data_IF_167831060549
#
_entry.id   IF_167831060549
#
_cell.length_a   1.000
_cell.length_b   1.000
_cell.length_c   1.000
_cell.angle_alpha   90.00
_cell.angle_beta   90.00
_cell.angle_gamma   90.00
#
_symmetry.space_group_name_H-M   'P 1'
#
loop_
_entity.id
_entity.type
_entity.pdbx_description
1 polymer ?
#
# COMPACT_ATOMS: atom_id res chain seq x y z
N UNK A 1 -20.73 1.16 2.20
CA UNK A 1 -20.04 1.26 1.33
C UNK A 1 -18.60 0.92 1.18
N UNK A 2 -17.59 0.52 0.83
CA UNK A 2 -16.22 -0.06 0.26
C UNK A 2 -15.95 0.98 -0.13
N UNK A 3 -15.18 2.11 -0.03
CA UNK A 3 -14.54 3.33 -0.45
C UNK A 3 -13.02 3.89 -0.13
N UNK A 4 -12.47 4.22 -0.87
CA UNK A 4 -10.87 4.96 -0.01
C UNK A 4 -10.65 5.40 1.18
N UNK A 5 -12.15 5.74 1.70
CA UNK A 5 -12.13 7.10 3.13
C UNK A 5 -11.61 8.29 3.10
N UNK A 6 -11.67 8.75 3.91
CA UNK A 6 -10.65 10.49 4.50
C UNK A 6 -10.26 10.70 3.38
N UNK A 7 -8.97 10.02 3.59
CA UNK A 7 -7.83 10.75 3.15
C UNK A 7 -7.33 9.82 1.53
N UNK A 8 -8.27 8.81 1.13
CA UNK A 8 -7.76 8.08 0.27
C UNK A 8 -7.94 8.60 -1.61
N UNK A 9 -9.66 9.37 -1.39
CA UNK A 9 -9.73 9.86 -2.19
C UNK A 9 -8.65 11.14 -2.74
N UNK A 10 -8.62 11.97 -1.81
CA UNK A 10 -7.49 12.94 -2.10
C UNK A 10 -6.46 12.70 -2.29
N UNK A 11 -5.60 11.64 -1.89
CA UNK A 11 -4.50 11.27 -2.40
C UNK A 11 -4.44 10.32 -4.10
N UNK A 12 -5.36 9.65 -4.72
CA UNK A 12 -5.30 9.38 -5.64
C UNK A 12 -6.16 10.53 -6.41
N UNK A 13 -6.34 11.62 -6.25
CA UNK A 13 -6.79 12.63 -6.91
C UNK A 13 -6.03 13.12 -7.11
N UNK A 14 -4.75 13.64 -5.99
CA UNK A 14 -3.18 14.33 -5.95
C UNK A 14 -2.64 13.45 -7.25
N UNK A 15 -2.11 12.47 -6.91
CA UNK A 15 -1.56 11.29 -7.69
C UNK A 15 -1.89 11.42 -9.21
N UNK A 16 -3.11 11.48 -9.60
CA UNK A 16 -3.90 11.24 -10.88
C UNK A 16 -3.61 12.30 -11.47
N UNK A 17 -3.64 13.89 -10.51
CA UNK A 17 -3.01 15.41 -11.20
C UNK A 17 -1.78 15.38 -11.45
N UNK A 18 -0.52 14.67 -11.04
CA UNK A 18 0.48 14.87 -10.94
C UNK A 18 1.20 13.94 -11.94
N UNK A 19 0.54 12.82 -12.85
CA UNK A 19 1.13 11.77 -13.52
C UNK A 19 0.22 11.94 -14.42
N UNK A 20 0.43 13.12 -15.42
CA UNK A 20 0.07 12.98 -16.71
C UNK A 20 -0.03 11.92 -17.48
N UNK A 21 1.06 11.08 -17.74
CA UNK A 21 1.48 9.93 -18.87
C UNK A 21 0.86 8.97 -17.92
N UNK A 22 0.65 8.65 -17.07
CA UNK A 22 0.58 7.55 -16.53
C UNK A 22 -1.45 6.99 -16.10
N UNK A 23 -2.32 6.42 -15.84
CA UNK A 23 -3.53 5.75 -15.72
C UNK A 23 -3.15 5.20 -14.68
N UNK A 24 -3.99 6.01 -13.61
CA UNK A 24 -4.17 5.79 -12.35
C UNK A 24 -5.66 4.97 -12.07
N UNK A 25 -5.46 3.87 -11.28
CA UNK A 25 -6.86 3.15 -10.65
C UNK A 25 -6.55 2.87 -9.47
N UNK A 26 -7.56 2.93 -8.51
CA UNK A 26 -7.52 3.09 -7.11
C UNK A 26 -8.34 1.30 -6.49
N UNK A 27 -7.97 0.98 -5.68
CA UNK A 27 -8.67 0.24 -5.24
C UNK A 27 -8.90 0.17 -3.48
N UNK A 28 -9.60 0.13 -2.77
CA UNK A 28 -10.11 0.14 -1.46
C UNK A 28 -10.23 -1.54 -1.10
N UNK A 29 -9.15 -1.21 0.21
CA UNK A 29 -9.02 -3.28 0.34
C UNK A 29 -10.35 -3.12 1.62
N UNK A 30 -10.95 -3.91 1.57
CA UNK A 30 -11.77 -4.97 2.02
C UNK A 30 -11.16 -5.01 3.05
N UNK A 31 -11.30 -4.65 4.49
CA UNK A 31 -10.37 -6.01 5.46
C UNK A 31 -11.22 -7.23 6.04
N UNK A 32 -10.72 -7.91 6.03
CA UNK A 32 -10.38 -9.34 7.42
C UNK A 32 -8.95 -9.43 7.18
N UNK A 33 -8.28 -8.37 8.01
CA UNK A 33 -6.97 -9.07 8.58
C UNK A 33 -6.09 -9.87 7.41
N UNK A 34 -6.36 -10.06 6.33
CA UNK A 34 -5.29 -10.64 5.38
C UNK A 34 -5.68 -10.47 3.77
N UNK A 35 -4.83 -9.45 3.09
CA UNK A 35 -4.55 -9.07 1.91
C UNK A 35 -4.00 -10.41 1.00
N UNK A 36 -4.74 -11.58 0.76
CA UNK A 36 -4.32 -12.62 -0.41
C UNK A 36 -3.69 -11.98 -1.52
N UNK A 37 -2.88 -12.67 -1.62
CA UNK A 37 -1.80 -11.74 -3.07
C UNK A 37 -2.90 -11.57 -4.51
N UNK A 38 -3.94 -12.69 -4.22
CA UNK A 38 -5.65 -12.66 -5.43
C UNK A 38 -6.22 -11.15 -5.45
N UNK A 39 -6.33 -10.70 -4.26
CA UNK A 39 -7.02 -9.38 -4.13
C UNK A 39 -5.86 -8.26 -4.42
N UNK A 40 -4.96 -8.36 -4.68
CA UNK A 40 -3.82 -7.04 -5.46
C UNK A 40 -4.73 -7.10 -6.59
N UNK A 41 -4.70 -6.12 -6.92
CA UNK A 41 -5.59 -5.37 -8.48
C UNK A 41 -4.91 -5.82 -9.74
N UNK A 42 -3.60 -7.09 -9.30
CA UNK A 42 -2.82 -7.25 -10.20
C UNK A 42 -3.54 -8.20 -11.41
N UNK A 43 -5.09 -8.36 -11.07
CA UNK A 43 -5.58 -8.82 -12.44
C UNK A 43 -7.22 -8.50 -11.90
N UNK A 44 -7.55 -7.44 -12.26
CA UNK A 44 -9.08 -7.24 -11.71
C UNK A 44 -9.15 -6.19 -13.65
N UNK A 45 -9.85 -7.03 -14.90
CA UNK A 45 -10.14 -6.97 -15.78
C UNK A 45 -12.02 -7.81 -15.53
N UNK A 46 -12.93 -7.16 -15.43
CA UNK A 46 -14.05 -8.18 -14.54
C UNK A 46 -14.16 -9.21 -16.24
N UNK A 47 -13.99 -8.76 -17.08
CA UNK A 47 -14.48 -9.63 -18.12
C UNK A 47 -12.67 -10.65 -19.31
N UNK A 48 -11.92 -9.96 -18.69
CA UNK A 48 -10.65 -10.59 -19.48
C UNK A 48 -10.08 -11.94 -18.74
N UNK A 49 -9.39 -13.41 -19.81
CA UNK A 49 -8.81 -14.53 -19.01
C UNK A 49 -8.11 -14.26 -18.05
N UNK A 50 -8.10 -14.46 -17.11
CA UNK A 50 -6.91 -14.51 -15.49
C UNK A 50 -6.02 -14.76 -16.69
N UNK A 51 -4.31 -14.06 -16.96
CA UNK A 51 -3.26 -14.15 -17.32
C UNK A 51 -2.74 -13.29 -18.03
N UNK A 52 -3.45 -11.67 -18.12
CA UNK A 52 -2.90 -10.28 -18.93
C UNK A 52 -2.82 -9.67 -17.25
N UNK A 53 -1.70 -10.55 -16.45
CA UNK A 53 -0.94 -9.65 -15.68
C UNK A 53 -0.52 -8.65 -16.31
N UNK A 54 -0.36 -7.09 -15.59
CA UNK A 54 -0.26 -5.92 -15.45
C UNK A 54 1.35 -5.87 -15.17
N UNK A 55 2.58 -6.79 -15.99
CA UNK A 55 3.81 -6.60 -15.40
C UNK A 55 4.39 -5.37 -14.82
N UNK A 56 4.15 -4.14 -15.61
CA UNK A 56 4.38 -2.40 -15.74
C UNK A 56 3.70 -1.58 -14.96
N UNK A 57 2.66 -2.29 -14.10
CA UNK A 57 2.02 -1.44 -13.34
C UNK A 57 3.14 -1.43 -11.77
N UNK A 58 3.13 0.08 -11.26
CA UNK A 58 3.33 0.10 -10.23
C UNK A 58 2.78 0.77 -9.38
N UNK A 59 2.53 0.32 -7.88
CA UNK A 59 1.40 0.58 -6.99
C UNK A 59 2.07 1.53 -5.65
N UNK A 60 1.26 2.23 -5.29
CA UNK A 60 1.14 3.02 -4.06
C UNK A 60 0.53 2.68 -2.76
N UNK A 61 1.01 1.56 -1.81
CA UNK A 61 0.20 1.84 -0.62
C UNK A 61 -0.09 2.73 0.30
N UNK A 62 -1.28 2.87 0.82
CA UNK A 62 -2.41 3.91 1.48
C UNK A 62 -2.91 2.99 2.76
N UNK A 63 -2.96 4.25 3.50
CA UNK A 63 -3.78 3.84 4.76
C UNK A 63 -3.80 5.13 6.31
N UNK A 64 -5.18 5.10 6.69
CA UNK A 64 -4.97 5.91 7.35
C UNK A 64 -6.09 5.51 8.97
N UNK A 65 -5.90 5.96 9.89
CA UNK A 65 -6.08 5.19 11.19
C UNK A 65 -5.40 4.09 10.98
N UNK A 66 -6.75 3.02 11.68
CA UNK A 66 -6.62 1.15 11.45
C UNK A 66 -5.56 1.17 10.17
N UNK A 67 -6.54 1.58 9.06
CA UNK A 67 -5.90 0.99 7.96
C UNK A 67 -4.49 1.25 7.73
N UNK A 68 -3.90 2.37 7.63
CA UNK A 68 -1.81 2.20 8.07
C UNK A 68 -1.49 1.49 9.10
N UNK A 69 -2.29 0.62 10.02
CA UNK A 69 -1.80 -0.35 10.91
C UNK A 69 -1.57 -1.12 10.26
N UNK A 70 -2.27 -2.02 9.04
CA UNK A 70 -2.39 -3.24 8.10
C UNK A 70 -1.41 -2.81 6.81
N UNK A 71 -1.72 -1.69 5.88
CA UNK A 71 -0.36 -0.98 5.74
C UNK A 71 0.90 -1.52 6.08
N UNK A 72 1.20 -1.06 7.31
CA UNK A 72 2.34 -1.64 8.36
C UNK A 72 2.76 -3.13 8.31
N UNK A 73 1.67 -3.24 8.54
CA UNK A 73 1.29 -5.69 8.68
C UNK A 73 1.68 -5.83 7.38
N UNK A 74 1.39 -5.29 6.25
CA UNK A 74 1.27 -5.45 4.50
C UNK A 74 2.99 -5.65 4.28
N UNK A 75 3.84 -4.67 4.81
CA UNK A 75 5.03 -4.61 4.52
C UNK A 75 5.92 -4.79 5.81
N UNK A 76 5.34 -5.41 6.68
CA UNK A 76 6.47 -6.64 7.92
C UNK A 76 6.69 -5.88 8.86
N UNK A 77 5.82 -4.51 9.04
CA UNK A 77 5.58 -4.33 10.25
C UNK A 77 4.91 -4.81 11.41
N UNK A 78 5.76 -5.41 12.65
CA UNK A 78 4.70 -5.54 13.71
C UNK A 78 4.15 -4.45 14.55
N UNK A 79 2.03 -4.26 14.31
CA UNK A 79 1.90 -3.32 14.93
C UNK A 79 1.09 -3.88 16.30
N UNK A 80 0.48 -2.88 17.10
CA UNK A 80 -0.57 -3.32 18.28
C UNK A 80 -1.71 -4.16 17.78
N UNK A 81 -1.75 -4.20 16.51
CA UNK A 81 -3.13 -4.71 16.03
C UNK A 81 -2.46 -6.29 15.25
N UNK A 82 -1.05 -6.70 15.72
CA UNK A 82 -0.47 -7.88 15.57
C UNK A 82 0.46 -7.77 14.09
N UNK A 83 0.48 -9.25 13.46
CA UNK A 83 0.91 -9.51 12.12
C UNK A 83 0.17 -10.47 11.55
N UNK A 84 0.32 -10.29 10.36
CA UNK A 84 -0.61 -10.93 9.21
C UNK A 84 0.74 -10.92 7.86
N UNK A 85 -0.43 -11.57 6.78
CA UNK A 85 0.23 -11.87 5.87
C UNK A 85 0.71 -10.48 4.85
N UNK A 86 2.32 -10.83 4.81
CA UNK A 86 3.04 -9.83 3.77
C UNK A 86 3.32 -9.95 2.39
N UNK A 87 3.51 -8.57 1.81
CA UNK A 87 3.73 -8.02 0.43
C UNK A 87 4.56 -9.40 -0.35
N UNK A 88 4.43 -10.37 -0.80
CA UNK A 88 4.97 -11.24 -1.98
C UNK A 88 6.50 -10.30 -2.41
N UNK A 89 7.63 -10.61 -2.14
CA UNK A 89 9.23 -10.10 -2.75
C UNK A 89 8.51 -9.87 -4.23
N UNK A 90 8.46 -10.47 -5.06
CA UNK A 90 7.68 -9.87 -6.53
C UNK A 90 7.56 -8.58 -6.75
N UNK A 91 6.05 -8.44 -5.30
CA UNK A 91 5.50 -7.24 -6.05
C UNK A 91 6.07 -5.92 -4.72
N UNK A 92 6.49 -6.81 -3.97
CA UNK A 92 7.99 -5.50 -3.05
C UNK A 92 8.30 -4.22 -3.64
N UNK A 93 9.06 -4.93 -4.79
CA UNK A 93 9.65 -4.13 -5.67
C UNK A 93 8.99 -3.51 -6.74
N UNK A 94 7.69 -3.58 -6.90
CA UNK A 94 6.81 -2.39 -7.62
C UNK A 94 6.03 -1.40 -6.74
N UNK A 95 6.03 -1.75 -5.35
CA UNK A 95 5.47 -0.53 -4.57
C UNK A 95 6.60 0.61 -4.84
N UNK A 96 6.13 1.58 -5.28
CA UNK A 96 7.09 2.97 -5.34
C UNK A 96 7.08 3.89 -3.92
N UNK A 97 5.51 3.57 -3.23
CA UNK A 97 5.89 4.47 -1.78
C UNK A 97 4.64 3.76 -1.68
N UNK A 98 4.78 4.27 0.35
CA UNK A 98 3.78 3.93 1.28
C UNK A 98 3.31 4.97 2.00
N UNK A 99 2.34 5.35 1.97
CA UNK A 99 1.69 6.82 2.37
C UNK A 99 0.71 6.13 3.39
N UNK A 100 1.36 6.65 4.52
CA UNK A 100 0.11 6.66 6.02
C UNK A 100 -0.46 7.76 6.28
N UNK A 101 -1.61 7.63 6.81
CA UNK A 101 -1.91 9.11 7.79
C UNK A 101 -3.13 9.13 8.77
N UNK A 102 -2.61 9.85 10.19
CA UNK A 102 -2.51 9.39 11.41
C UNK A 102 -2.17 7.93 11.57
N UNK A 103 -1.08 7.14 11.36
CA UNK A 103 -0.48 6.21 11.56
C UNK A 103 0.06 5.68 13.13
N UNK A 104 -0.65 4.65 13.72
CA UNK A 104 -0.56 4.19 15.09
C UNK A 104 1.01 4.22 15.50
N UNK A 105 1.99 3.09 14.48
CA UNK A 105 3.00 3.84 14.35
C UNK A 105 4.16 4.80 15.10
N UNK A 106 3.77 5.82 14.25
CA UNK A 106 4.01 7.59 14.70
C UNK A 106 3.83 7.51 15.79
N UNK A 107 2.74 7.73 16.54
CA UNK A 107 2.50 7.81 17.58
C UNK A 107 3.33 7.11 18.55
N UNK A 108 3.69 6.37 18.92
CA UNK A 108 4.65 5.37 19.02
C UNK A 108 5.89 5.38 19.14
N UNK A 109 6.18 6.86 18.09
CA UNK A 109 7.76 7.03 18.26
C UNK A 109 8.50 6.07 17.14
N UNK A 110 7.93 5.49 16.24
CA UNK A 110 8.46 4.91 15.42
C UNK A 110 7.83 5.11 14.17
N UNK A 111 8.51 4.65 12.80
CA UNK A 111 8.44 5.39 11.56
C UNK A 111 8.40 3.74 10.28
N UNK A 112 8.12 4.41 9.89
CA UNK A 112 8.05 2.82 8.47
C UNK A 112 9.54 2.54 8.34
N UNK A 113 10.37 4.10 7.86
CA UNK A 113 11.67 3.62 7.83
C UNK A 113 12.59 3.15 8.46
N UNK A 114 12.60 3.43 9.99
CA UNK A 114 12.91 2.82 11.21
C UNK A 114 13.04 0.67 11.11
N UNK A 115 11.43 0.72 10.87
CA UNK A 115 10.94 -0.39 11.17
C UNK A 115 10.35 -1.47 9.98
N UNK A 116 10.63 -1.30 8.84
CA UNK A 116 10.71 -2.16 7.88
C UNK A 116 12.25 -1.89 6.70
N UNK A 117 12.37 -3.42 6.58
CA UNK A 117 13.73 -3.91 6.01
C UNK A 117 13.58 -3.37 4.88
N UNK A 118 12.30 -3.39 4.04
CA UNK A 118 12.08 -3.57 2.74
C UNK A 118 11.84 -2.14 2.17
N UNK A 119 10.98 -1.23 2.92
CA UNK A 119 11.13 0.25 2.72
C UNK A 119 11.15 1.22 3.86
N UNK A 120 12.33 1.20 4.35
CA UNK A 120 13.41 1.61 5.21
C UNK A 120 14.41 2.47 4.03
N UNK A 121 15.08 3.73 4.80
CA UNK A 121 16.06 4.16 3.71
C UNK A 121 16.71 3.29 3.30
N UNK A 122 16.73 2.93 1.68
CA UNK A 122 18.05 2.31 1.02
C UNK A 122 18.94 3.77 1.36
N UNK A 123 19.94 3.22 1.92
CA UNK A 123 21.22 4.01 1.93
C UNK A 123 21.24 4.92 1.20
N UNK A 124 21.07 6.41 1.49
CA UNK A 124 21.59 7.36 0.89
C UNK A 124 20.92 9.12 1.19
N UNK A 125 19.81 8.81 2.09
CA UNK A 125 19.18 10.24 1.87
C UNK A 125 19.45 10.91 3.64
N UNK A 126 20.86 11.23 3.37
CA UNK A 126 21.13 11.95 4.99
C UNK A 126 19.97 12.63 5.28
N UNK A 127 19.48 13.59 7.03
CA UNK A 127 18.94 14.38 7.15
C UNK A 127 19.08 15.60 6.49
#
# INVERSE_FOLDING_TARGET
>A
MQGLGLCGEPLVSGITSNLDSMSVSSYAVNYAASMPVQSWPECHRHDQPRGVCCPNTVFVLGGYSQGASAADIAIGVKTTLGSGDTIPENLASRIKAVVTFGNPLKMMGQTIERSSQTYGPIYGVPP
#
